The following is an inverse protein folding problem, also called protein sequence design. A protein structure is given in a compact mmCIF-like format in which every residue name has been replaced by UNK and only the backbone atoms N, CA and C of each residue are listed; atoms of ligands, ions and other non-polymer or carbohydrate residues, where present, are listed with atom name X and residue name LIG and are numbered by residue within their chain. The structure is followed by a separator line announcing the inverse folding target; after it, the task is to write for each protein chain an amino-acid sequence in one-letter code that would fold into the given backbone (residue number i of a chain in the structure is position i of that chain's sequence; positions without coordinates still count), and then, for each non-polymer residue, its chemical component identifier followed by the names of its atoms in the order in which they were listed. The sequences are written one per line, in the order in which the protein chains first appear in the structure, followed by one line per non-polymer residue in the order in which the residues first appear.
data_IF_004181436238
#
_entry.id   IF_004181436238
#
_cell.length_a   1.000
_cell.length_b   1.000
_cell.length_c   1.000
_cell.angle_alpha   90.00
_cell.angle_beta   90.00
_cell.angle_gamma   90.00
#
_symmetry.space_group_name_H-M   'P 1'
#
loop_
_entity.id
_entity.type
_entity.pdbx_description
1 polymer ?
#
# COMPACT_ATOMS: atom_id res chain seq x y z
N UNK A 1 31.66 8.13 -25.67
CA UNK A 1 32.87 7.78 -26.17
C UNK A 1 33.51 9.76 -26.35
N UNK A 2 33.82 9.95 -25.18
CA UNK A 2 35.24 11.40 -25.16
C UNK A 2 35.78 11.73 -26.80
N UNK A 3 35.05 12.59 -27.23
CA UNK A 3 35.99 13.13 -28.63
C UNK A 3 36.89 14.09 -28.03
N UNK A 4 38.05 14.07 -29.11
CA UNK A 4 39.58 14.92 -28.66
C UNK A 4 39.27 16.45 -28.09
N UNK A 5 38.00 16.88 -28.79
CA UNK A 5 38.01 18.54 -27.79
C UNK A 5 37.06 18.20 -26.13
N UNK A 6 37.07 16.84 -26.24
CA UNK A 6 36.84 16.35 -24.73
C UNK A 6 34.92 16.75 -24.47
N UNK A 7 34.39 16.92 -25.38
CA UNK A 7 32.86 16.36 -25.13
C UNK A 7 32.57 15.26 -25.20
N UNK A 8 31.15 14.53 -25.20
CA UNK A 8 30.78 13.32 -24.66
C UNK A 8 29.65 12.86 -25.66
N UNK A 9 30.16 11.73 -26.86
CA UNK A 9 29.31 11.80 -27.67
C UNK A 9 28.22 10.04 -27.13
N UNK A 10 27.39 9.93 -27.81
CA UNK A 10 26.95 8.06 -27.96
C UNK A 10 27.79 7.39 -28.98
N UNK A 11 28.01 6.39 -28.37
CA UNK A 11 28.66 5.19 -29.24
C UNK A 11 27.72 4.44 -30.14
N UNK A 12 26.52 4.41 -30.39
CA UNK A 12 25.30 3.78 -31.24
C UNK A 12 24.13 5.04 -30.97
N UNK A 13 24.26 5.33 -32.02
CA UNK A 13 23.06 6.72 -32.75
C UNK A 13 21.46 6.53 -32.58
N UNK A 14 21.29 4.78 -32.49
CA UNK A 14 20.16 4.20 -31.92
C UNK A 14 19.73 4.28 -30.80
N UNK A 15 21.08 4.31 -29.76
CA UNK A 15 20.71 4.67 -28.31
C UNK A 15 20.04 5.93 -28.38
N UNK A 16 20.10 7.03 -28.71
CA UNK A 16 19.46 8.01 -28.35
C UNK A 16 17.97 8.30 -29.04
N UNK A 17 17.47 7.20 -29.74
CA UNK A 17 15.87 6.99 -29.96
C UNK A 17 15.44 6.44 -29.06
N UNK A 18 16.19 5.12 -28.29
CA UNK A 18 15.58 4.80 -27.07
C UNK A 18 15.42 5.60 -26.08
N UNK A 19 16.86 6.39 -25.94
CA UNK A 19 16.93 7.13 -24.70
C UNK A 19 15.30 8.09 -24.88
N UNK A 20 15.34 8.71 -25.42
CA UNK A 20 13.77 9.76 -25.78
C UNK A 20 12.49 8.99 -25.81
N UNK A 21 12.73 7.90 -26.30
CA UNK A 21 11.49 7.27 -25.95
C UNK A 21 10.98 6.46 -24.58
N UNK A 22 12.27 5.84 -23.85
CA UNK A 22 12.19 6.04 -22.47
C UNK A 22 12.55 7.37 -21.16
N UNK A 23 12.82 8.43 -21.86
CA UNK A 23 13.02 9.34 -21.11
C UNK A 23 11.80 9.93 -19.79
N UNK A 24 12.22 9.85 -18.65
CA UNK A 24 11.08 10.42 -17.97
C UNK A 24 10.96 10.16 -16.98
N UNK A 25 10.41 10.91 -15.71
CA UNK A 25 10.60 10.23 -14.36
C UNK A 25 8.90 10.09 -14.00
N UNK A 26 7.86 10.18 -14.81
CA UNK A 26 6.43 9.92 -14.58
C UNK A 26 6.31 8.16 -14.69
N UNK A 27 5.77 7.81 -13.78
CA UNK A 27 5.39 6.58 -14.21
C UNK A 27 3.85 6.05 -14.11
N UNK A 28 3.67 5.58 -15.00
CA UNK A 28 2.02 5.02 -14.85
C UNK A 28 2.05 4.01 -14.46
N UNK A 29 1.17 3.45 -14.23
CA UNK A 29 0.03 2.40 -13.36
C UNK A 29 0.35 1.29 -14.57
N UNK A 30 1.10 0.10 -14.27
CA UNK A 30 0.64 -1.34 -15.61
C UNK A 30 -0.49 -1.56 -15.32
N UNK A 31 -1.38 -1.79 -16.41
CA UNK A 31 -2.14 -2.74 -16.61
C UNK A 31 -2.01 -4.13 -17.56
N UNK A 32 -3.06 -4.90 -17.14
CA UNK A 32 -2.54 -6.00 -17.49
C UNK A 32 -4.35 -6.83 -17.71
N UNK A 33 -4.31 -7.31 -19.18
CA UNK A 33 -5.64 -7.70 -20.13
C UNK A 33 -5.97 -8.54 -19.21
N UNK A 34 -7.57 -8.85 -19.16
CA UNK A 34 -8.26 -9.97 -18.52
C UNK A 34 -9.16 -11.17 -19.69
N UNK A 35 -8.57 -11.93 -19.45
CA UNK A 35 -9.21 -13.08 -20.67
C UNK A 35 -9.89 -13.86 -19.87
N UNK A 36 -10.99 -15.01 -20.77
CA UNK A 36 -11.25 -16.18 -20.55
C UNK A 36 -10.51 -17.19 -20.83
N UNK A 37 -9.87 -18.12 -19.35
CA UNK A 37 -9.16 -19.31 -20.07
C UNK A 37 -9.83 -19.90 -21.07
N UNK A 38 -8.90 -20.56 -22.10
CA UNK A 38 -9.08 -21.23 -23.06
C UNK A 38 -9.59 -22.71 -22.87
N UNK A 39 -10.45 -23.40 -23.18
CA UNK A 39 -11.03 -24.45 -23.13
C UNK A 39 -10.04 -25.57 -24.21
N UNK A 40 -9.25 -26.55 -24.28
CA UNK A 40 -8.70 -27.46 -25.05
C UNK A 40 -8.90 -27.15 -26.84
N UNK A 41 -7.80 -26.24 -27.36
CA UNK A 41 -8.01 -26.70 -28.67
C UNK A 41 -8.26 -25.77 -29.43
N UNK A 42 -9.04 -24.09 -28.68
CA UNK A 42 -8.87 -23.20 -29.25
C UNK A 42 -8.09 -21.84 -28.72
N UNK A 43 -7.90 -21.28 -29.70
CA UNK A 43 -7.17 -20.28 -29.77
C UNK A 43 -7.59 -18.86 -28.86
N UNK A 44 -7.17 -18.98 -27.94
CA UNK A 44 -6.96 -17.13 -27.22
C UNK A 44 -8.94 -16.79 -26.58
N UNK A 45 -9.11 -17.36 -25.39
CA UNK A 45 -10.18 -17.02 -24.80
C UNK A 45 -10.66 -15.55 -25.05
N UNK A 46 -11.99 -14.58 -24.75
CA UNK A 46 -11.82 -12.81 -25.43
C UNK A 46 -11.39 -12.68 -24.35
N UNK A 47 -11.01 -11.19 -24.90
CA UNK A 47 -10.52 -10.30 -24.14
C UNK A 47 -11.75 -9.21 -23.32
N UNK A 48 -11.83 -9.72 -21.83
CA UNK A 48 -13.00 -8.94 -21.13
C UNK A 48 -13.06 -7.58 -20.75
N UNK A 49 -11.37 -6.82 -20.65
CA UNK A 49 -10.93 -5.57 -20.36
C UNK A 49 -9.48 -5.87 -19.59
N UNK A 50 -9.24 -4.74 -18.76
CA UNK A 50 -7.95 -4.75 -18.24
C UNK A 50 -8.34 -4.12 -16.29
N UNK A 51 -6.78 -4.78 -15.95
CA UNK A 51 -6.69 -4.46 -14.17
C UNK A 51 -5.85 -3.93 -14.37
N UNK A 52 -5.21 -2.88 -13.04
CA UNK A 52 -4.02 -2.92 -12.52
C UNK A 52 -3.21 -4.03 -11.94
N UNK A 53 -1.70 -3.70 -12.62
CA UNK A 53 -0.90 -4.86 -12.26
C UNK A 53 -0.96 -5.17 -10.55
N UNK A 54 -1.16 -4.07 -9.94
CA UNK A 54 -1.15 -4.18 -8.19
C UNK A 54 -2.36 -4.90 -8.02
N UNK A 55 -3.67 -4.87 -8.51
CA UNK A 55 -4.51 -5.64 -8.36
C UNK A 55 -4.63 -6.70 -8.78
N UNK A 56 -4.02 -7.61 -10.10
CA UNK A 56 -3.74 -8.42 -10.36
C UNK A 56 -2.98 -9.44 -9.14
N UNK A 57 -1.95 -8.80 -9.32
CA UNK A 57 -0.78 -9.75 -8.40
C UNK A 57 -1.54 -10.15 -6.75
N UNK A 58 -2.69 -9.40 -6.30
CA UNK A 58 -3.15 -9.71 -5.03
C UNK A 58 -3.98 -10.55 -5.03
N UNK A 59 -4.41 -11.46 -6.27
CA UNK A 59 -5.25 -12.25 -6.33
C UNK A 59 -4.96 -13.39 -6.39
N UNK A 60 -5.17 -14.60 -5.66
CA UNK A 60 -5.42 -16.27 -5.59
C UNK A 60 -5.82 -16.85 -6.21
N UNK A 61 -5.54 -18.07 -6.85
CA UNK A 61 -6.23 -18.39 -8.02
C UNK A 61 -7.51 -18.94 -6.99
N UNK A 62 -8.53 -19.09 -7.83
CA UNK A 62 -10.14 -19.45 -6.68
C UNK A 62 -10.25 -18.03 -6.45
N UNK A 63 -9.66 -17.04 -6.45
CA UNK A 63 -10.78 -15.85 -5.89
C UNK A 63 -11.27 -15.07 -6.99
N UNK A 64 -12.62 -14.40 -6.74
CA UNK A 64 -13.57 -14.05 -7.35
C UNK A 64 -13.40 -12.27 -7.81
N UNK A 65 -13.56 -11.97 -8.51
CA UNK A 65 -13.70 -10.47 -8.83
C UNK A 65 -14.75 -9.95 -10.21
N UNK A 66 -14.93 -8.49 -9.96
CA UNK A 66 -15.99 -7.65 -10.91
C UNK A 66 -15.11 -7.33 -11.90
N UNK A 67 -15.69 -7.73 -12.93
CA UNK A 67 -14.68 -6.54 -14.72
C UNK A 67 -16.08 -6.66 -15.60
N UNK A 68 -16.14 -5.59 -16.31
CA UNK A 68 -17.30 -5.17 -17.24
C UNK A 68 -18.44 -6.07 -17.23
N UNK A 69 -19.09 -5.76 -15.31
CA UNK A 69 -20.15 -5.89 -15.14
C UNK A 69 -20.45 -7.65 -14.81
N UNK A 70 -19.38 -8.63 -15.15
CA UNK A 70 -19.07 -10.05 -14.68
C UNK A 70 -18.26 -10.26 -14.01
N UNK A 71 -19.09 -11.03 -13.06
CA UNK A 71 -18.22 -11.65 -11.95
C UNK A 71 -17.22 -13.22 -12.35
N UNK A 72 -15.95 -12.87 -12.23
CA UNK A 72 -14.95 -13.91 -12.70
C UNK A 72 -14.23 -14.68 -11.55
N UNK A 73 -13.86 -15.80 -12.04
CA UNK A 73 -12.80 -16.32 -10.88
C UNK A 73 -11.67 -16.46 -11.57
N UNK A 74 -10.28 -16.06 -11.21
CA UNK A 74 -8.85 -15.82 -11.30
C UNK A 74 -8.43 -16.96 -11.14
N UNK A 75 -7.69 -17.54 -12.33
CA UNK A 75 -7.56 -19.33 -12.22
C UNK A 75 -6.11 -18.84 -12.44
N UNK A 76 -5.06 -17.82 -13.57
CA UNK A 76 -4.20 -17.72 -13.23
C UNK A 76 -3.54 -16.28 -13.89
N UNK A 77 -2.44 -15.93 -13.53
CA UNK A 77 -1.66 -15.20 -14.40
C UNK A 77 -0.99 -15.40 -14.95
N UNK A 78 -0.83 -15.81 -16.90
CA UNK A 78 -0.02 -16.08 -17.87
C UNK A 78 0.53 -15.01 -18.54
N UNK A 79 2.21 -14.86 -18.54
CA UNK A 79 2.32 -13.64 -19.44
C UNK A 79 1.89 -12.33 -18.80
N UNK A 80 0.99 -11.51 -19.66
CA UNK A 80 0.69 -10.27 -19.10
C UNK A 80 -0.86 -10.39 -19.31
N UNK A 81 -1.74 -11.60 -19.33
CA UNK A 81 -2.87 -11.98 -18.99
C UNK A 81 -3.09 -12.41 -17.94
N UNK A 82 -4.14 -11.84 -17.14
CA UNK A 82 -4.95 -12.94 -16.38
C UNK A 82 -6.13 -13.68 -16.66
N UNK A 83 -5.94 -14.81 -16.86
CA UNK A 83 -6.96 -15.69 -17.08
C UNK A 83 -8.06 -15.93 -16.10
N UNK A 84 -9.46 -16.02 -16.52
CA UNK A 84 -10.54 -16.08 -15.38
C UNK A 84 -11.39 -16.93 -16.67
N UNK A 85 -12.57 -17.71 -15.26
CA UNK A 85 -13.38 -18.58 -15.44
C UNK A 85 -14.78 -17.64 -14.45
N UNK A 86 -15.70 -17.76 -15.61
CA UNK A 86 -17.36 -17.49 -14.82
C UNK A 86 -17.45 -18.04 -13.37
N UNK A 87 -17.85 -17.52 -12.72
CA UNK A 87 -18.85 -17.93 -11.50
C UNK A 87 -19.36 -16.38 -10.71
N UNK A 88 -20.47 -16.33 -11.07
CA UNK A 88 -21.60 -15.26 -10.99
C UNK A 88 -21.49 -15.63 -9.63
N UNK A 89 -22.01 -16.91 -9.39
CA UNK A 89 -22.49 -17.27 -7.76
C UNK A 89 -21.56 -16.84 -6.68
N UNK A 90 -20.29 -16.24 -6.93
CA UNK A 90 -19.46 -16.42 -5.54
C UNK A 90 -19.36 -14.69 -5.60
N UNK A 91 -18.94 -13.97 -4.44
CA UNK A 91 -19.07 -12.76 -4.35
C UNK A 91 -17.71 -12.33 -4.10
N UNK A 92 -17.96 -11.11 -5.30
CA UNK A 92 -16.37 -10.56 -5.89
C UNK A 92 -15.67 -9.77 -4.91
N UNK A 93 -14.24 -9.97 -5.04
CA UNK A 93 -13.54 -8.49 -4.86
C UNK A 93 -13.80 -7.72 -6.04
N UNK A 94 -13.76 -6.71 -5.11
CA UNK A 94 -13.81 -4.79 -6.43
C UNK A 94 -12.22 -4.86 -6.89
N UNK A 95 -12.18 -4.93 -7.98
CA UNK A 95 -11.08 -4.25 -8.60
C UNK A 95 -11.09 -2.56 -8.00
N UNK A 96 -9.62 -2.47 -7.62
CA UNK A 96 -9.30 -1.27 -7.20
C UNK A 96 -8.48 -0.82 -8.15
N UNK A 97 -8.61 0.58 -8.88
CA UNK A 97 -7.86 1.29 -9.65
C UNK A 97 -7.25 2.58 -8.53
N UNK A 98 -6.10 2.09 -8.36
CA UNK A 98 -5.48 3.36 -7.52
C UNK A 98 -5.39 4.41 -7.68
N UNK A 99 -5.02 4.84 -9.10
CA UNK A 99 -4.52 5.72 -9.75
C UNK A 99 -3.29 6.38 -9.04
N UNK A 100 -2.90 7.76 -9.46
CA UNK A 100 -1.82 8.60 -8.34
C UNK A 100 -3.02 9.32 -7.49
N UNK A 101 -3.36 8.74 -6.57
CA UNK A 101 -4.32 8.88 -5.35
C UNK A 101 -2.93 9.69 -4.49
N UNK A 102 -2.82 10.74 -4.30
CA UNK A 102 -1.92 11.63 -3.48
C UNK A 102 -2.26 11.53 -1.97
N UNK A 103 -1.32 10.71 -1.40
CA UNK A 103 -1.55 10.92 0.55
C UNK A 103 -2.46 12.85 0.73
N UNK A 104 -3.26 12.41 1.46
CA UNK A 104 -3.88 13.69 2.21
C UNK A 104 -2.71 14.69 2.93
N UNK A 105 -2.60 16.24 2.74
CA UNK A 105 -1.55 16.70 3.18
C UNK A 105 -1.86 16.55 4.53
N UNK A 106 -0.28 16.71 5.65
CA UNK A 106 -0.65 17.45 7.05
C UNK A 106 -1.22 18.34 6.97
N UNK A 107 -1.18 19.13 6.51
CA UNK A 107 -1.86 20.73 6.54
C UNK A 107 -3.45 20.23 6.80
N UNK A 108 -3.86 19.74 5.78
CA UNK A 108 -5.58 19.74 5.98
C UNK A 108 -5.76 18.45 6.80
N UNK A 109 -4.46 17.17 7.19
CA UNK A 109 -5.37 16.55 8.39
C UNK A 109 -5.35 17.59 9.84
N UNK A 110 -4.14 18.58 10.00
CA UNK A 110 -4.52 19.28 11.00
C UNK A 110 -5.28 20.42 11.12
N UNK A 111 -6.29 20.80 9.69
CA UNK A 111 -7.36 21.45 10.02
C UNK A 111 -8.47 20.76 10.08
N UNK A 112 -8.76 19.29 10.03
CA UNK A 112 -9.96 19.04 9.85
C UNK A 112 -9.98 18.20 11.06
N UNK A 113 -8.73 18.02 11.92
CA UNK A 113 -8.59 17.84 13.79
C UNK A 113 -9.05 18.74 14.46
N UNK A 114 -8.29 19.99 13.82
CA UNK A 114 -8.41 21.56 14.61
C UNK A 114 -10.09 22.00 14.22
N UNK A 115 -10.87 21.49 13.44
CA UNK A 115 -12.27 21.64 13.11
C UNK A 115 -13.19 20.93 13.96
N UNK A 116 -12.94 19.54 14.14
CA UNK A 116 -13.24 18.30 15.11
C UNK A 116 -13.64 18.78 16.83
N UNK A 117 -12.21 19.42 17.11
CA UNK A 117 -11.74 19.80 18.21
C UNK A 117 -12.65 21.42 18.87
N UNK A 118 -12.76 22.26 18.18
CA UNK A 118 -13.37 23.20 18.08
C UNK A 118 -14.80 23.06 17.56
N UNK A 119 -15.36 21.78 17.24
CA UNK A 119 -16.90 22.19 17.02
C UNK A 119 -17.30 22.67 16.02
N UNK A 120 -16.66 23.20 15.31
CA UNK A 120 -16.52 24.05 14.22
C UNK A 120 -17.75 23.39 13.13
N UNK A 121 -18.84 23.02 13.54
CA UNK A 121 -19.77 21.97 12.52
C UNK A 121 -21.00 22.89 11.74
N UNK A 122 -21.08 24.27 11.93
CA UNK A 122 -22.05 25.00 11.33
C UNK A 122 -22.41 25.28 9.94
N UNK A 123 -21.01 24.92 9.19
CA UNK A 123 -21.03 24.92 7.73
C UNK A 123 -21.32 23.94 6.91
N UNK A 124 -21.44 22.54 7.94
CA UNK A 124 -21.24 20.99 7.38
C UNK A 124 -22.69 20.71 7.85
N UNK A 125 -22.97 19.49 6.59
CA UNK A 125 -24.06 19.12 6.12
C UNK A 125 -24.79 18.69 7.36
N UNK A 126 -26.12 18.58 7.36
CA UNK A 126 -26.81 18.02 8.82
C UNK A 126 -26.26 16.41 9.17
N UNK A 127 -26.34 15.17 7.90
CA UNK A 127 -26.03 13.95 8.03
C UNK A 127 -24.89 14.09 8.64
N UNK A 128 -23.53 14.94 8.11
CA UNK A 128 -21.74 14.83 8.92
C UNK A 128 -22.34 15.01 9.97
N UNK A 129 -22.96 16.07 10.76
CA UNK A 129 -23.44 16.78 12.23
C UNK A 129 -23.53 15.49 13.51
N UNK A 130 -24.67 15.21 12.63
CA UNK A 130 -25.34 13.85 13.21
C UNK A 130 -24.51 12.45 13.37
N UNK A 131 -23.43 12.65 12.39
CA UNK A 131 -22.14 10.98 12.21
C UNK A 131 -21.71 11.74 13.53
N UNK A 132 -21.28 12.92 13.46
CA UNK A 132 -20.55 13.29 14.67
C UNK A 132 -20.23 13.82 16.07
N UNK A 133 -21.61 13.70 16.12
CA UNK A 133 -22.20 13.59 17.35
C UNK A 133 -22.46 11.71 18.02
N UNK A 134 -22.77 11.23 16.89
CA UNK A 134 -23.16 9.64 16.93
C UNK A 134 -21.68 9.11 17.75
N UNK A 135 -20.16 9.60 16.82
CA UNK A 135 -18.89 9.20 17.37
C UNK A 135 -19.03 9.33 18.42
N UNK A 136 -19.26 10.63 18.52
CA UNK A 136 -19.61 11.40 20.33
C UNK A 136 -20.07 10.77 21.39
N UNK A 137 -21.10 10.30 21.11
CA UNK A 137 -22.01 9.26 22.02
C UNK A 137 -21.62 7.78 21.81
N UNK A 138 -20.73 7.76 21.72
CA UNK A 138 -20.11 5.75 20.97
C UNK A 138 -18.72 5.80 21.68
N UNK A 139 -17.91 7.06 21.54
CA UNK A 139 -16.47 7.09 21.70
C UNK A 139 -16.23 8.52 21.96
N UNK A 140 -14.91 8.92 21.30
CA UNK A 140 -14.14 10.35 21.31
C UNK A 140 -14.15 11.00 19.94
N UNK A 141 -13.82 11.72 19.97
CA UNK A 141 -13.54 12.65 18.60
C UNK A 141 -12.04 12.56 18.54
N UNK A 142 -11.39 12.77 17.28
CA UNK A 142 -9.44 12.45 17.86
C UNK A 142 -9.38 14.46 17.34
N UNK A 143 -8.24 14.29 18.18
CA UNK A 143 -7.58 16.09 18.61
C UNK A 143 -6.54 15.73 18.18
N UNK A 144 -6.36 17.61 17.75
CA UNK A 144 -4.79 17.26 17.89
C UNK A 144 -4.03 17.05 18.45
N UNK A 145 -2.43 16.79 18.32
CA UNK A 145 -1.27 16.34 19.07
C UNK A 145 -1.84 15.67 20.07
N UNK A 146 -2.79 14.23 19.77
CA UNK A 146 -3.51 13.12 20.19
C UNK A 146 -3.42 12.02 19.13
N UNK A 147 -3.45 11.01 20.41
CA UNK A 147 -3.72 9.37 19.16
C UNK A 147 -4.92 9.26 19.94
N UNK A 148 -6.04 8.89 19.01
CA UNK A 148 -7.05 8.12 19.66
C UNK A 148 -7.29 6.58 19.48
N UNK A 149 -7.09 5.47 19.68
CA UNK A 149 -7.57 4.14 19.71
C UNK A 149 -8.59 3.53 20.86
N UNK A 150 -9.10 2.81 19.29
CA UNK A 150 -10.14 2.28 19.65
C UNK A 150 -9.88 0.70 19.42
N UNK A 151 -10.11 -0.01 20.64
CA UNK A 151 -10.67 -1.69 20.34
C UNK A 151 -11.77 -2.26 20.49
N UNK A 152 -12.40 -3.26 19.58
CA UNK A 152 -13.65 -3.59 19.43
C UNK A 152 -13.05 -5.19 19.41
N UNK A 153 -14.10 -6.32 19.44
CA UNK A 153 -14.55 -7.55 19.10
C UNK A 153 -15.12 -7.42 17.99
N UNK A 154 -15.33 -8.37 16.95
CA UNK A 154 -16.20 -8.75 15.95
C UNK A 154 -15.85 -9.89 15.34
N UNK A 155 -16.55 -10.23 15.00
CA UNK A 155 -16.50 -12.26 14.44
C UNK A 155 -15.61 -13.00 14.58
N UNK A 156 -15.39 -13.17 15.69
CA UNK A 156 -14.33 -14.24 16.59
C UNK A 156 -12.74 -13.25 16.34
N UNK A 157 -12.92 -12.26 15.89
CA UNK A 157 -11.55 -11.29 16.01
C UNK A 157 -11.53 -10.25 16.48
N UNK A 158 -10.13 -9.66 17.17
CA UNK A 158 -9.91 -8.41 18.01
C UNK A 158 -9.72 -7.10 17.04
N UNK A 159 -10.12 -5.94 17.00
CA UNK A 159 -9.65 -4.66 16.60
C UNK A 159 -9.16 -4.01 17.18
N UNK A 160 -8.12 -3.23 16.71
CA UNK A 160 -7.45 -2.22 16.77
C UNK A 160 -7.53 -0.93 15.28
N UNK A 161 -8.20 -0.06 16.48
CA UNK A 161 -8.17 1.04 14.87
C UNK A 161 -7.65 2.26 15.68
N UNK A 162 -6.46 2.53 15.04
CA UNK A 162 -5.51 3.83 15.68
C UNK A 162 -5.71 5.21 14.73
N UNK A 163 -6.45 6.28 15.08
CA UNK A 163 -6.78 7.71 14.44
C UNK A 163 -5.31 8.49 14.28
N UNK A 164 -4.37 8.29 13.81
CA UNK A 164 -3.66 9.06 13.79
C UNK A 164 -3.32 10.44 12.61
N UNK A 165 -4.12 10.60 11.66
CA UNK A 165 -4.21 11.86 10.62
C UNK A 165 -2.95 12.01 10.04
N UNK A 166 -1.94 10.88 9.55
CA UNK A 166 -0.92 10.86 9.56
C UNK A 166 -1.08 10.95 7.52
N UNK A 167 -1.96 10.99 7.06
CA UNK A 167 -2.12 10.87 5.60
C UNK A 167 -1.74 9.00 5.39
N UNK A 168 -2.16 8.39 3.97
CA UNK A 168 -2.40 7.38 3.58
C UNK A 168 -0.98 6.22 3.58
N UNK A 169 0.29 7.01 3.20
CA UNK A 169 1.78 5.99 3.41
C UNK A 169 2.08 6.18 4.34
N UNK A 170 2.16 7.25 5.53
CA UNK A 170 1.88 6.97 6.90
C UNK A 170 1.26 5.97 8.14
N UNK A 171 0.34 6.13 7.36
CA UNK A 171 -0.87 5.34 7.90
C UNK A 171 -0.70 3.50 7.79
N UNK A 172 -0.63 3.31 6.75
CA UNK A 172 -0.08 2.16 5.87
C UNK A 172 1.24 1.88 6.54
N UNK A 173 2.52 2.72 7.14
CA UNK A 173 3.86 2.16 7.77
C UNK A 173 3.43 2.07 9.26
N UNK A 174 2.38 2.51 9.77
CA UNK A 174 1.91 2.77 10.96
C UNK A 174 1.56 1.11 11.11
N UNK A 175 0.68 0.66 10.18
CA UNK A 175 0.62 -0.61 9.91
C UNK A 175 1.01 -1.83 10.21
N UNK A 176 1.97 -1.84 9.76
CA UNK A 176 3.08 -2.38 9.24
C UNK A 176 3.96 -2.79 10.38
N UNK A 177 4.24 -1.36 11.28
CA UNK A 177 4.93 -1.25 12.51
C UNK A 177 4.02 -1.88 13.90
N UNK A 178 2.74 -1.88 13.80
CA UNK A 178 2.01 -2.27 14.96
C UNK A 178 1.69 -3.75 14.84
N UNK A 179 1.45 -4.32 13.10
CA UNK A 179 1.20 -5.64 13.36
C UNK A 179 3.05 -6.20 13.65
N UNK A 180 4.16 -5.64 13.59
CA UNK A 180 5.04 -6.66 13.79
C UNK A 180 5.02 -6.27 14.96
N UNK A 181 5.26 -5.40 15.61
CA UNK A 181 4.78 -5.45 17.22
C UNK A 181 3.94 -6.06 18.19
N UNK A 182 2.93 -6.55 17.59
CA UNK A 182 1.74 -7.15 17.89
C UNK A 182 2.82 -8.73 17.60
N UNK A 183 3.04 -9.62 16.79
CA UNK A 183 3.90 -10.72 16.60
C UNK A 183 5.13 -10.84 17.82
N UNK A 184 5.89 -9.88 17.72
CA UNK A 184 6.47 -9.28 18.88
C UNK A 184 6.16 -9.91 20.41
N UNK A 185 4.84 -9.35 20.04
CA UNK A 185 4.13 -9.76 21.75
C UNK A 185 3.51 -10.65 21.95
N UNK A 186 3.30 -11.25 21.24
CA UNK A 186 2.48 -12.97 20.87
C UNK A 186 0.63 -12.42 20.78
N UNK A 187 0.74 -11.33 19.86
CA UNK A 187 -1.26 -10.51 19.95
C UNK A 187 -1.46 -11.19 18.69
N UNK A 188 -0.78 -12.26 17.82
CA UNK A 188 -1.25 -13.12 16.64
C UNK A 188 -2.34 -11.92 15.83
N UNK A 189 -1.65 -10.70 14.85
CA UNK A 189 -2.53 -9.92 14.01
C UNK A 189 -2.14 -10.97 12.34
N UNK A 190 -3.65 -10.68 11.90
CA UNK A 190 -3.99 -11.39 11.01
C UNK A 190 -4.04 -10.56 9.89
N UNK A 191 -3.87 -9.14 9.77
CA UNK A 191 -4.17 -8.05 8.65
C UNK A 191 -4.40 -6.70 9.40
N UNK A 192 -4.21 -5.76 8.01
CA UNK A 192 -4.51 -4.91 8.65
C UNK A 192 -4.82 -3.70 7.35
N UNK A 193 -5.62 -3.13 7.47
CA UNK A 193 -6.00 -1.59 6.44
C UNK A 193 -5.58 -0.37 6.84
N UNK A 194 -5.39 0.77 5.94
CA UNK A 194 -4.97 2.06 6.27
C UNK A 194 -5.58 3.27 5.13
N UNK A 195 -6.42 3.71 5.67
CA UNK A 195 -6.80 5.04 4.82
C UNK A 195 -5.36 6.41 5.38
N UNK A 196 -6.49 7.74 5.04
CA UNK A 196 -5.53 8.72 5.10
C UNK A 196 -5.40 8.99 6.74
N UNK A 197 -6.47 8.76 7.31
CA UNK A 197 -6.54 9.24 8.89
C UNK A 197 -6.63 8.28 9.75
N UNK A 198 -6.23 7.12 9.49
CA UNK A 198 -6.61 5.81 10.48
C UNK A 198 -6.03 4.52 9.62
N UNK A 199 -5.49 3.58 10.76
CA UNK A 199 -5.30 1.94 10.79
C UNK A 199 -6.20 1.29 11.78
N UNK A 200 -6.55 -0.03 10.48
CA UNK A 200 -7.50 -0.65 11.50
C UNK A 200 -6.60 -1.92 11.43
N UNK A 201 -5.86 -2.45 12.68
CA UNK A 201 -5.73 -3.68 12.39
C UNK A 201 -6.22 -4.98 13.28
N UNK A 202 -6.10 -5.90 12.59
CA UNK A 202 -6.75 -7.27 12.93
C UNK A 202 -6.64 -8.73 13.68
N UNK A 203 -6.41 -9.39 14.73
CA UNK A 203 -5.72 -10.24 15.23
C UNK A 203 -6.68 -11.52 15.86
N UNK A 204 -6.00 -12.51 16.24
CA UNK A 204 -6.87 -13.43 17.48
C UNK A 204 -6.79 -12.80 18.75
N UNK A 205 -5.70 -12.24 18.94
CA UNK A 205 -5.84 -12.10 20.55
C UNK A 205 -6.37 -10.68 20.79
N UNK A 206 -6.84 -10.28 21.74
CA UNK A 206 -7.50 -8.55 22.42
C UNK A 206 -6.46 -8.57 22.85
N UNK A 207 -5.74 -7.15 22.26
CA UNK A 207 -5.32 -6.01 22.71
C UNK A 207 -5.66 -4.88 23.92
N UNK A 208 -5.05 -5.83 25.36
CA UNK A 208 -5.64 -4.92 26.37
C UNK A 208 -4.88 -3.18 26.57
N UNK A 209 -3.87 -3.36 26.21
CA UNK A 209 -2.70 -2.18 26.60
C UNK A 209 -2.62 -1.62 25.08
N UNK A 210 -2.94 -1.33 24.28
CA UNK A 210 -2.63 -0.81 22.81
C UNK A 210 -2.28 0.32 23.11
N UNK A 211 -1.92 0.99 24.06
CA UNK A 211 -0.72 2.00 24.26
C UNK A 211 0.81 1.97 24.24
N UNK A 212 0.90 0.76 24.56
CA UNK A 212 2.14 -0.27 24.86
C UNK A 212 2.63 -0.18 22.95
N UNK A 213 1.61 -0.23 22.04
CA UNK A 213 2.20 -0.61 20.74
C UNK A 213 2.57 0.78 19.83
N UNK A 214 2.63 1.91 20.94
CA UNK A 214 2.96 3.05 19.91
C UNK A 214 4.38 4.06 21.28
N UNK A 215 4.19 3.27 22.54
CA UNK A 215 5.06 3.68 23.79
C UNK A 215 6.62 2.71 23.45
N UNK A 216 7.76 3.13 23.49
CA UNK A 216 9.03 2.62 23.86
C UNK A 216 9.76 2.58 22.96
N UNK A 217 11.26 2.18 23.01
CA UNK A 217 12.42 2.86 22.52
C UNK A 217 12.35 2.02 20.98
N UNK A 218 12.24 3.58 20.13
CA UNK A 218 12.24 2.92 18.97
C UNK A 218 11.62 2.69 18.02
N UNK A 219 9.94 2.46 17.88
CA UNK A 219 8.94 1.80 17.16
C UNK A 219 9.56 1.25 15.98
N UNK A 220 10.70 2.22 15.31
CA UNK A 220 11.43 2.12 14.12
C UNK A 220 12.63 0.72 13.71
N UNK A 221 12.69 0.44 15.05
CA UNK A 221 14.25 -0.54 15.29
C UNK A 221 13.42 -2.09 14.89
N UNK A 222 14.69 -2.13 14.12
CA UNK A 222 14.57 -3.35 13.18
C UNK A 222 14.03 -3.58 11.71
N UNK A 223 13.18 -1.66 11.77
CA UNK A 223 12.27 -1.89 10.49
C UNK A 223 13.16 -1.62 8.74
N UNK A 224 14.33 -1.12 9.19
CA UNK A 224 15.46 -1.22 8.26
C UNK A 224 15.69 -2.49 7.45
N UNK A 225 15.63 -3.57 8.52
CA UNK A 225 16.37 -5.10 8.10
C UNK A 225 14.93 -5.98 7.51
N UNK A 226 13.41 -5.26 7.63
CA UNK A 226 12.26 -5.81 7.76
C UNK A 226 11.78 -5.47 6.30
N UNK A 227 12.24 -4.27 5.76
CA UNK A 227 11.81 -3.43 4.79
C UNK A 227 13.18 -4.56 3.73
N UNK A 228 14.17 -3.93 4.15
CA UNK A 228 15.28 -5.53 3.68
C UNK A 228 14.67 -6.93 3.09
N UNK A 229 13.77 -6.67 3.52
CA UNK A 229 12.98 -8.46 3.00
C UNK A 229 12.63 -8.20 1.91
N UNK A 230 12.82 -7.43 1.23
CA UNK A 230 12.37 -7.67 -0.55
C UNK A 230 11.57 -7.31 -1.30
N UNK A 231 10.17 -7.39 -0.88
CA UNK A 231 9.10 -7.40 -1.86
C UNK A 231 8.64 -5.81 -2.01
N UNK A 232 8.88 -4.60 -1.26
CA UNK A 232 8.71 -3.36 -1.14
C UNK A 232 10.01 -2.52 -2.02
N UNK A 233 11.16 -2.97 -1.65
CA UNK A 233 12.57 -2.38 -1.82
C UNK A 233 12.66 -2.98 -3.30
N UNK A 234 12.41 -4.30 -3.85
CA UNK A 234 12.35 -4.54 -4.70
C UNK A 234 11.30 -3.87 -6.39
N UNK A 235 10.16 -3.76 -5.61
CA UNK A 235 9.21 -2.82 -6.02
C UNK A 235 9.63 -1.19 -6.49
N UNK A 236 10.25 -0.79 -5.44
CA UNK A 236 10.85 0.32 -5.90
C UNK A 236 12.52 0.45 -6.67
N UNK A 237 12.75 -0.44 -6.18
CA UNK A 237 13.95 -0.50 -7.16
C UNK A 237 13.89 -0.54 -8.86
N UNK A 238 12.42 -1.63 -8.95
CA UNK A 238 11.98 -1.48 -10.83
C UNK A 238 11.81 -0.03 -10.89
N UNK A 239 11.40 1.21 -10.40
CA UNK A 239 10.85 1.84 -10.70
C UNK A 239 11.98 3.26 -10.72
N UNK A 240 13.30 3.18 -9.75
CA UNK A 240 14.68 3.47 -9.98
C UNK A 240 15.31 2.93 -11.21
N UNK A 241 14.93 1.44 -11.06
CA UNK A 241 15.98 0.86 -12.41
C UNK A 241 15.27 1.34 -13.64
N UNK A 242 13.74 2.14 -14.21
CA UNK A 242 13.41 2.32 -14.94
C UNK A 242 13.83 3.76 -15.42
N UNK A 243 14.07 4.39 -14.19
CA UNK A 243 14.22 5.81 -14.63
C UNK A 243 15.90 5.79 -14.82
N UNK A 244 16.72 5.03 -14.31
CA UNK A 244 18.15 5.20 -14.56
C UNK A 244 18.54 4.60 -15.68
N UNK A 245 17.27 4.29 -16.69
CA UNK A 245 17.13 3.55 -17.87
C UNK A 245 17.91 2.01 -18.28
N UNK A 246 17.81 1.55 -16.83
CA UNK A 246 18.61 -0.44 -17.08
C UNK A 246 17.28 -1.27 -17.35
N UNK A 247 16.05 -0.04 -17.08
CA UNK A 247 15.07 -1.18 -17.62
C UNK A 247 13.98 -0.74 -18.21
N UNK A 248 14.70 -0.56 -19.75
CA UNK A 248 13.92 0.00 -21.51
C UNK A 248 12.27 -0.32 -21.11
N UNK A 249 11.03 0.32 -21.25
CA UNK A 249 9.96 -0.40 -20.88
C UNK A 249 9.42 -0.19 -22.76
N UNK A 250 9.70 1.06 -23.65
CA UNK A 250 9.38 1.26 -24.74
C UNK A 250 10.22 0.66 -25.93
N UNK A 251 10.57 -0.03 -27.01
CA UNK A 251 11.06 -0.73 -27.92
C UNK A 251 10.60 -0.36 -29.08
N UNK A 252 11.03 0.22 -29.88
CA UNK A 252 10.51 0.40 -31.59
C UNK A 252 9.49 -1.26 -31.68
N UNK A 253 8.36 -0.98 -32.02
CA UNK A 253 7.81 -1.88 -32.37
C UNK A 253 7.61 -2.83 -31.70
N UNK A 254 7.40 -2.95 -30.18
CA UNK A 254 6.78 -4.06 -29.47
C UNK A 254 7.38 -3.20 -27.78
N UNK A 255 6.40 -3.68 -27.27
CA UNK A 255 6.47 -3.08 -26.05
C UNK A 255 6.82 -4.71 -24.73
N UNK A 256 8.10 -4.31 -24.50
CA UNK A 256 8.46 -5.42 -23.21
C UNK A 256 6.94 -5.60 -22.35
N UNK A 257 7.05 -7.04 -22.00
CA UNK A 257 6.22 -7.62 -20.57
C UNK A 257 6.71 -6.78 -19.61
N UNK A 258 5.84 -6.18 -18.45
CA UNK A 258 5.74 -6.00 -17.48
C UNK A 258 6.66 -6.85 -16.56
N UNK A 259 6.19 -8.08 -16.79
CA UNK A 259 7.11 -9.58 -16.32
C UNK A 259 8.30 -9.84 -16.61
N UNK A 260 8.69 -9.08 -17.86
CA UNK A 260 10.48 -9.40 -18.31
C UNK A 260 10.85 -8.46 -17.75
N UNK A 261 10.41 -7.25 -17.46
CA UNK A 261 10.92 -5.98 -16.94
C UNK A 261 11.22 -6.50 -14.97
N UNK A 262 9.94 -7.11 -14.72
CA UNK A 262 10.32 -7.29 -12.86
C UNK A 262 11.31 -8.73 -12.87
N UNK A 263 11.36 -9.25 -13.79
CA UNK A 263 12.26 -10.26 -12.83
C UNK A 263 13.49 -9.64 -13.46
N UNK A 264 13.83 -8.93 -14.72
CA UNK A 264 14.91 -8.09 -14.74
C UNK A 264 15.66 -6.97 -13.38
N UNK A 265 14.57 -6.63 -13.45
CA UNK A 265 14.64 -5.00 -11.66
C UNK A 265 15.04 -6.85 -10.67
N UNK A 266 14.33 -7.67 -10.51
CA UNK A 266 15.06 -8.27 -8.93
C UNK A 266 16.18 -8.89 -8.99
N UNK A 267 16.33 -9.65 -10.18
CA UNK A 267 17.85 -9.98 -10.20
C UNK A 267 19.00 -8.66 -10.57
N UNK A 268 18.86 -7.85 -10.83
CA UNK A 268 19.50 -6.41 -10.92
C UNK A 268 20.15 -6.31 -9.35
N UNK A 269 18.26 -5.93 -8.68
CA UNK A 269 18.32 -5.93 -7.59
C UNK A 269 19.29 -6.54 -6.13
N UNK A 270 18.91 -8.06 -6.63
CA UNK A 270 19.30 -8.91 -5.70
C UNK A 270 21.30 -8.79 -5.80
N UNK A 271 21.64 -8.60 -7.36
CA UNK A 271 22.97 -8.61 -7.81
C UNK A 271 23.88 -7.98 -6.76
N UNK A 272 23.12 -6.33 -7.04
CA UNK A 272 23.79 -5.05 -6.53
C UNK A 272 23.79 -5.03 -4.83
N UNK A 273 22.99 -5.77 -4.35
CA UNK A 273 22.82 -5.81 -2.83
C UNK A 273 23.31 -6.54 -2.57
N UNK A 274 24.19 -8.16 -3.37
CA UNK A 274 25.30 -9.31 -3.59
C UNK A 274 26.81 -8.69 -3.33
N UNK A 275 26.88 -7.41 -4.48
CA UNK A 275 28.38 -7.47 -4.84
C UNK A 275 28.69 -6.23 -4.56
N UNK A 276 28.02 -5.02 -4.79
CA UNK A 276 27.94 -3.86 -4.74
C UNK A 276 26.78 -3.00 -3.75
N UNK A 277 26.57 -3.43 -2.47
CA UNK A 277 25.87 -3.12 -1.20
C UNK A 277 25.63 -1.20 -1.29
N UNK A 278 26.79 -0.67 -1.99
CA UNK A 278 26.57 0.65 -1.74
C UNK A 278 27.01 1.75 -2.98
N UNK A 279 25.81 0.75 -3.98
CA UNK A 279 25.47 1.57 -5.44
C UNK A 279 24.41 2.58 -5.25
N UNK A 280 24.88 3.41 -5.95
CA UNK A 280 24.12 5.08 -5.66
C UNK A 280 22.44 4.53 -5.99
N UNK A 281 21.90 3.23 -6.72
CA UNK A 281 20.60 2.78 -7.29
C UNK A 281 19.85 1.99 -5.67
N UNK A 282 20.53 1.24 -5.09
CA UNK A 282 20.08 0.60 -3.96
C UNK A 282 19.87 2.27 -2.78
N UNK A 283 21.21 3.34 -3.05
CA UNK A 283 20.94 4.47 -1.84
C UNK A 283 19.45 5.54 -2.51
N UNK A 284 19.43 5.38 -3.99
CA UNK A 284 18.14 5.91 -4.28
C UNK A 284 16.63 5.05 -4.33
N UNK A 285 16.87 3.94 -4.21
CA UNK A 285 15.48 2.92 -4.01
C UNK A 285 15.46 2.82 -2.76
N UNK A 286 16.51 3.02 -1.80
CA UNK A 286 16.22 3.67 -0.07
C UNK A 286 15.56 4.75 -0.31
N UNK A 287 16.44 5.93 -0.54
CA UNK A 287 15.44 7.14 -0.56
C UNK A 287 13.94 6.96 -1.05
N UNK A 288 13.61 6.56 -1.79
CA UNK A 288 12.05 6.69 -2.90
C UNK A 288 11.42 5.99 -1.91
N UNK A 289 11.85 4.82 -1.36
CA UNK A 289 10.99 3.68 -0.65
C UNK A 289 10.68 4.53 0.68
N UNK A 290 11.41 5.87 1.25
CA UNK A 290 10.93 6.20 2.45
C UNK A 290 10.57 7.48 1.92
N UNK A 291 10.44 8.14 1.08
CA UNK A 291 9.80 9.01 0.87
C UNK A 291 7.92 8.92 -0.01
N UNK A 292 8.01 8.31 -0.87
CA UNK A 292 7.34 7.41 -1.64
C UNK A 292 6.47 6.34 -0.70
N UNK A 293 6.91 5.25 -0.45
CA UNK A 293 5.81 4.41 -0.29
C UNK A 293 5.99 3.86 1.26
N UNK A 294 6.64 4.39 2.12
CA UNK A 294 6.72 4.83 3.62
C UNK A 294 6.98 5.73 3.99
N UNK A 295 6.26 6.70 4.93
CA UNK A 295 6.46 8.00 5.20
C UNK A 295 6.94 7.98 6.92
N UNK A 296 8.37 7.53 7.02
CA UNK A 296 8.49 7.45 8.45
C UNK A 296 8.83 8.93 9.26
N UNK A 297 9.09 10.21 8.47
CA UNK A 297 9.51 11.62 8.91
C UNK A 297 7.70 11.94 9.28
N UNK A 298 6.48 11.40 8.69
CA UNK A 298 5.74 11.54 9.71
C UNK A 298 5.10 11.04 10.51
N UNK A 299 5.62 9.74 10.60
CA UNK A 299 5.19 8.75 11.75
C UNK A 299 6.47 9.39 13.09
N UNK A 300 7.22 9.67 13.03
CA UNK A 300 8.62 10.20 13.82
C UNK A 300 7.30 11.37 14.47
N UNK A 301 7.28 12.23 13.55
CA UNK A 301 6.66 13.26 13.99
C UNK A 301 5.20 13.28 14.94
N UNK A 302 4.70 12.35 14.14
CA UNK A 302 3.23 11.81 15.29
C UNK A 302 3.52 11.11 16.52
N UNK A 303 4.53 10.68 16.62
CA UNK A 303 4.88 9.75 17.72
C UNK A 303 5.43 10.46 18.50
N UNK A 304 5.82 11.65 18.56
CA UNK A 304 6.79 12.64 19.29
C UNK A 304 6.15 13.60 19.91
N UNK A 305 4.93 13.68 18.89
CA UNK A 305 3.96 14.92 19.44
C UNK A 305 2.60 14.19 20.04
N UNK A 306 2.23 12.68 19.69
CA UNK A 306 1.50 12.23 20.49
C UNK A 306 2.06 11.55 21.96
N UNK A 307 3.44 10.93 21.97
CA UNK A 307 3.89 10.54 23.12
C UNK A 307 3.23 10.29 24.32
N UNK A 308 2.68 11.43 25.08
CA UNK A 308 1.87 11.18 26.21
C UNK A 308 0.30 11.49 25.69
N UNK A 309 -0.35 12.10 24.90
CA UNK A 309 -1.19 12.30 24.39
C UNK A 309 -2.68 10.74 23.64
N UNK A 310 -2.23 9.62 24.39
CA UNK A 310 -2.85 8.70 23.86
C UNK A 310 -4.07 8.09 24.45
N UNK A 311 -5.37 8.33 23.96
CA UNK A 311 -6.07 7.81 24.58
C UNK A 311 -7.15 6.66 24.16
N UNK A 312 -7.02 5.81 25.17
CA UNK A 312 -7.89 4.36 24.46
C UNK A 312 -9.25 4.28 25.07
N UNK A 313 -10.07 3.38 24.16
CA UNK A 313 -11.43 3.04 24.14
C UNK A 313 -11.79 1.75 23.93
N UNK A 314 -12.11 1.04 24.68
CA UNK A 314 -12.32 -0.37 24.93
C UNK A 314 -14.20 -0.45 24.61
N UNK A 315 -14.30 -0.71 23.21
CA UNK A 315 -15.47 -0.70 22.60
C UNK A 315 -16.58 -1.79 22.39
N UNK A 316 -17.72 -2.26 22.89
CA UNK A 316 -18.16 -3.46 22.50
C UNK A 316 -18.57 -3.66 21.00
N UNK A 317 -18.70 -2.29 20.32
CA UNK A 317 -18.80 -3.13 18.58
C UNK A 317 -18.13 -1.64 18.43
N UNK A 318 -18.23 -2.15 16.51
CA UNK A 318 -17.79 -0.63 15.87
C UNK A 318 -18.03 0.70 16.02
N UNK A 319 -17.27 1.22 16.18
CA UNK A 319 -18.02 2.54 16.49
C UNK A 319 -18.45 3.48 15.07
N UNK A 320 -18.91 4.64 15.09
CA UNK A 320 -19.16 5.29 13.14
C UNK A 320 -18.45 5.79 13.11
N UNK A 321 -16.70 6.10 13.11
CA UNK A 321 -15.06 6.23 12.28
C UNK A 321 -15.07 5.05 12.12
N UNK A 322 -14.51 4.12 12.79
CA UNK A 322 -14.44 2.60 13.08
C UNK A 322 -15.33 1.60 11.80
N UNK A 323 -16.96 2.14 11.60
CA UNK A 323 -17.08 1.00 10.76
C UNK A 323 -16.79 0.89 9.44
N UNK A 324 -16.71 2.12 8.48
CA UNK A 324 -16.21 2.55 7.15
C UNK A 324 -14.73 1.43 6.76
N UNK A 325 -14.11 1.85 7.42
CA UNK A 325 -12.93 0.76 7.74
C UNK A 325 -13.30 -0.77 7.39
N UNK A 326 -13.95 -1.00 7.84
CA UNK A 326 -14.38 -2.22 7.45
C UNK A 326 -14.58 -3.00 5.89
N UNK A 327 -14.68 -2.01 5.69
CA UNK A 327 -15.24 -1.96 3.97
C UNK A 327 -13.90 -1.46 3.02
N UNK A 328 -13.22 -1.29 4.07
CA UNK A 328 -12.09 -0.88 3.38
C UNK A 328 -11.12 -1.00 2.34
N UNK A 329 -10.58 -0.65 1.10
CA UNK A 329 -10.41 -1.57 0.22
C UNK A 329 -8.57 -1.64 0.48
N UNK A 330 -7.77 -2.64 0.19
CA UNK A 330 -6.33 -3.03 0.06
C UNK A 330 -5.87 -2.87 1.65
N UNK A 331 -7.00 -4.15 2.19
CA UNK A 331 -6.51 -4.97 3.10
C UNK A 331 -4.84 -5.55 2.73
N UNK A 332 -3.97 -5.81 4.47
CA UNK A 332 -2.93 -6.46 3.32
C UNK A 332 -3.00 -7.73 4.54
N UNK A 333 -2.92 -8.85 4.12
CA UNK A 333 -2.65 -9.97 5.37
C UNK A 333 -1.08 -10.01 5.76
N UNK A 334 -1.25 -10.52 6.98
CA UNK A 334 0.31 -10.64 7.70
C UNK A 334 0.57 -12.23 8.20
N UNK A 335 1.56 -12.42 7.12
CA UNK A 335 1.54 -13.68 7.11
C UNK A 335 2.90 -14.65 8.42
N UNK A 336 2.15 -14.63 9.62
CA UNK A 336 2.57 -15.03 11.12
C UNK A 336 2.03 -15.49 11.73
N UNK A 337 2.69 -15.73 12.90
CA UNK A 337 1.94 -16.61 14.54
C UNK A 337 0.23 -17.55 14.12
N UNK A 338 -0.28 -15.76 13.28
CA UNK A 338 -1.90 -16.45 13.27
C UNK A 338 -2.14 -17.31 12.01
N UNK A 339 -1.27 -17.90 11.10
CA UNK A 339 -1.39 -18.22 9.99
C UNK A 339 -1.00 -19.93 10.80
N UNK A 340 -0.41 -20.02 11.41
CA UNK A 340 0.42 -21.45 11.32
C UNK A 340 -0.39 -22.36 12.70
#
# INVERSE_FOLDING_TARGET
IQTSDGSVKLRDPRIANRLRMNAGTIQDSDTLKVRYKSKRGKSNGSTIGEVEEAFAVSLTPGDTFLIGGKIVKFESLREMVVEVSPRPEKKPKIAVFSGTKFSTSTLLCDRILRTLEEKRWDNLPDYLCRWLEHQASFSKLPQSNSVLIETFPRNKLNYTCVYGFSGRNAQQTLGLLLTKRMEELGLNPVGFVANDYTTLVWGLTKVVEPKKLLQGDNILRGLDLWLSNNAVMKRTFRSVATVAGLIERNLPGLKKSGRQATFSSDILYDTLLKYDPNHLLLKATKIEAMQGLVDFGRIENMLEKTKNHITHVDLKKPSPFSAPLLLEAGRIPIHGSAIE
#
